data_IF_327523629824
#
_entry.id   IF_327523629824
#
_cell.length_a   1.000
_cell.length_b   1.000
_cell.length_c   1.000
_cell.angle_alpha   90.00
_cell.angle_beta   90.00
_cell.angle_gamma   90.00
#
_symmetry.space_group_name_H-M   'P 1'
#
loop_
_entity.id
_entity.type
_entity.pdbx_description
1 polymer ?
#
# COMPACT_ATOMS: atom_id res chain seq x y z
N UNK A 1 -15.28 -8.46 23.44
CA UNK A 1 -13.92 -7.63 22.89
C UNK A 1 -14.47 -6.92 22.12
N UNK A 2 -14.25 -5.82 21.97
CA UNK A 2 -14.59 -4.69 20.89
C UNK A 2 -13.92 -4.33 19.68
N UNK A 3 -13.62 -4.43 18.29
CA UNK A 3 -12.58 -4.02 17.49
C UNK A 3 -13.27 -3.11 16.04
N UNK A 4 -12.48 -2.31 15.47
CA UNK A 4 -12.78 -1.50 13.95
C UNK A 4 -13.75 -2.74 13.04
N UNK A 5 -14.93 -2.16 13.02
CA UNK A 5 -15.80 -2.92 11.89
C UNK A 5 -15.91 -2.36 10.70
N UNK A 6 -14.57 -1.64 10.13
CA UNK A 6 -14.45 -0.99 8.98
C UNK A 6 -16.28 -0.61 8.39
N UNK A 7 -16.43 0.30 9.23
CA UNK A 7 -18.06 1.31 9.42
C UNK A 7 -18.59 0.18 7.75
N UNK A 8 -18.52 -1.32 8.41
CA UNK A 8 -19.36 -2.24 7.45
C UNK A 8 -20.77 -1.64 7.60
N UNK A 9 -21.63 -1.00 8.00
CA UNK A 9 -23.33 -0.10 7.30
C UNK A 9 -22.79 0.69 6.21
N UNK A 10 -21.24 1.72 6.42
CA UNK A 10 -21.69 2.52 5.34
C UNK A 10 -21.16 2.09 4.09
N UNK A 11 -20.19 1.10 4.25
CA UNK A 11 -19.47 0.13 2.97
C UNK A 11 -19.78 -0.85 2.20
N UNK A 12 -21.34 -1.43 3.04
CA UNK A 12 -22.71 -2.41 2.30
C UNK A 12 -23.26 -1.34 1.38
N UNK A 13 -23.37 -0.18 1.57
CA UNK A 13 -24.44 1.03 0.89
C UNK A 13 -23.05 1.71 -0.04
N UNK A 14 -21.68 1.53 -0.53
CA UNK A 14 -20.92 2.32 -1.07
C UNK A 14 -20.64 3.37 -0.72
N UNK A 15 -20.59 3.67 0.46
CA UNK A 15 -19.91 5.20 1.19
C UNK A 15 -18.89 4.64 1.78
N UNK A 16 -18.15 6.08 1.90
CA UNK A 16 -16.70 5.83 2.81
C UNK A 16 -16.49 5.26 3.87
N UNK A 17 -15.66 4.69 4.54
CA UNK A 17 -15.21 4.74 6.32
C UNK A 17 -15.34 6.08 7.14
N UNK A 18 -15.84 6.66 8.36
CA UNK A 18 -16.20 7.70 8.44
C UNK A 18 -14.97 8.55 8.96
N UNK A 19 -13.97 7.34 9.19
CA UNK A 19 -12.40 8.06 9.51
C UNK A 19 -11.88 9.05 8.00
N UNK A 20 -12.16 7.59 6.64
CA UNK A 20 -12.00 8.45 5.19
C UNK A 20 -12.29 9.53 4.89
N UNK A 21 -14.03 9.55 5.29
CA UNK A 21 -14.66 11.07 4.72
C UNK A 21 -14.48 11.87 5.49
N UNK A 22 -14.01 12.02 6.96
CA UNK A 22 -13.69 13.20 7.82
C UNK A 22 -12.05 13.36 7.76
N UNK A 23 -11.66 12.67 6.70
CA UNK A 23 -10.12 12.90 7.16
C UNK A 23 -9.72 14.26 5.89
N UNK A 24 -9.30 15.07 7.11
CA UNK A 24 -9.01 16.85 6.96
C UNK A 24 -7.88 17.10 5.85
N UNK A 25 -6.72 16.02 6.41
CA UNK A 25 -5.57 15.99 5.33
C UNK A 25 -6.10 15.10 3.22
N UNK A 26 -6.77 14.47 3.63
CA UNK A 26 -7.04 13.71 2.19
C UNK A 26 -6.12 13.06 2.14
N UNK A 27 -5.59 12.17 2.60
CA UNK A 27 -4.77 11.43 2.61
C UNK A 27 -5.53 10.00 2.84
N UNK A 28 -6.78 9.70 2.66
CA UNK A 28 -6.93 8.14 2.97
C UNK A 28 -7.74 8.11 1.59
N UNK A 29 -7.50 6.77 1.15
CA UNK A 29 -7.84 6.09 -0.07
C UNK A 29 -8.99 4.98 -0.01
N UNK A 30 -9.70 4.78 -0.22
CA UNK A 30 -10.67 3.06 -0.40
C UNK A 30 -10.79 2.95 -1.78
N UNK A 31 -10.20 1.38 -1.99
CA UNK A 31 -10.49 0.36 -3.46
C UNK A 31 -10.47 -0.56 -3.27
N UNK A 32 -11.29 -1.80 -3.81
CA UNK A 32 -11.09 -2.84 -4.03
C UNK A 32 -9.71 -3.55 -4.51
N UNK A 33 -9.21 -4.40 -3.76
CA UNK A 33 -8.47 -5.27 -4.39
C UNK A 33 -8.85 -6.55 -4.37
N UNK A 34 -8.62 -7.28 -5.43
CA UNK A 34 -8.87 -8.68 -5.61
C UNK A 34 -7.49 -9.61 -5.49
N UNK A 35 -7.69 -10.46 -4.44
CA UNK A 35 -7.06 -11.45 -4.10
C UNK A 35 -6.92 -12.92 -4.29
N UNK A 36 -6.27 -14.11 -4.49
CA UNK A 36 -6.56 -15.28 -4.41
C UNK A 36 -6.31 -15.96 -2.89
N UNK A 37 -7.51 -16.60 -2.33
CA UNK A 37 -7.33 -16.83 -1.13
C UNK A 37 -6.75 -17.64 -1.06
N UNK A 38 -6.30 -18.81 -1.65
CA UNK A 38 -5.76 -20.45 -1.43
C UNK A 38 -4.23 -19.99 -1.21
N UNK A 39 -4.02 -18.87 -2.13
CA UNK A 39 -2.31 -18.65 -1.43
C UNK A 39 -2.15 -17.61 -0.17
N UNK A 40 -2.99 -17.53 0.46
CA UNK A 40 -2.53 -16.90 1.84
C UNK A 40 -1.82 -17.44 2.54
N UNK A 41 -2.25 -18.86 3.33
CA UNK A 41 -1.07 -19.38 3.87
C UNK A 41 0.31 -19.70 3.53
N UNK A 42 0.25 -19.81 1.82
CA UNK A 42 2.02 -19.56 1.48
C UNK A 42 2.30 -18.85 2.09
N UNK A 43 2.00 -17.09 1.32
CA UNK A 43 2.31 -15.84 1.50
C UNK A 43 2.62 -15.23 2.88
N UNK A 44 1.80 -15.62 3.81
CA UNK A 44 2.24 -15.58 5.23
C UNK A 44 3.34 -16.31 5.47
N UNK A 45 3.46 -17.30 5.40
CA UNK A 45 4.39 -18.44 5.42
C UNK A 45 5.83 -18.18 4.82
N UNK A 46 6.33 -17.37 4.03
CA UNK A 46 7.42 -16.84 3.34
C UNK A 46 8.83 -16.99 4.25
N UNK A 47 9.48 -17.83 3.92
CA UNK A 47 10.40 -17.77 4.38
C UNK A 47 11.66 -16.79 5.17
N UNK A 48 11.60 -16.19 4.59
CA UNK A 48 12.46 -14.57 5.02
C UNK A 48 11.25 -13.18 5.12
N UNK A 49 11.33 -12.40 6.03
CA UNK A 49 10.21 -11.59 6.33
C UNK A 49 10.57 -10.27 5.41
N UNK A 50 11.76 -10.08 4.45
CA UNK A 50 11.68 -9.52 3.74
C UNK A 50 10.59 -9.48 2.78
N UNK A 51 10.82 -10.71 2.60
CA UNK A 51 10.11 -11.46 1.30
C UNK A 51 8.51 -11.31 1.64
N UNK A 52 8.08 -10.93 2.71
CA UNK A 52 6.52 -10.97 3.07
C UNK A 52 5.65 -10.06 2.26
N UNK A 53 6.27 -8.67 1.95
CA UNK A 53 6.01 -7.58 1.03
C UNK A 53 5.53 -8.15 -0.60
N UNK A 54 6.63 -9.05 -1.18
CA UNK A 54 6.53 -9.21 -2.15
C UNK A 54 5.55 -10.62 -2.41
N UNK A 55 5.78 -11.29 -1.40
CA UNK A 55 4.34 -12.32 -1.27
C UNK A 55 3.02 -11.73 -1.21
N UNK A 56 2.64 -11.12 -0.18
CA UNK A 56 1.85 -10.61 -0.08
C UNK A 56 1.05 -9.79 -1.72
N UNK A 57 1.80 -9.03 -2.45
CA UNK A 57 1.44 -8.42 -3.72
C UNK A 57 1.33 -9.25 -4.68
N UNK A 58 2.22 -10.41 -4.50
CA UNK A 58 1.90 -11.94 -5.65
C UNK A 58 0.58 -12.55 -5.50
N UNK A 59 -0.37 -12.09 -4.33
CA UNK A 59 -2.04 -12.32 -4.06
C UNK A 59 -2.47 -12.00 -4.80
N UNK A 60 -2.43 -10.79 -5.10
CA UNK A 60 -3.16 -9.02 -5.19
C UNK A 60 -3.13 -9.54 -7.02
N UNK A 61 -4.73 -9.88 -7.20
CA UNK A 61 -5.22 -10.19 -8.70
C UNK A 61 -5.22 -9.07 -9.56
N UNK A 62 -4.74 -8.93 -10.99
CA UNK A 62 -5.08 -8.06 -12.04
C UNK A 62 -6.73 -7.44 -12.46
N UNK A 63 -6.86 -6.61 -12.23
CA UNK A 63 -8.61 -6.46 -12.27
C UNK A 63 -9.09 -6.22 -14.25
N UNK A 64 -7.93 -6.23 -14.62
CA UNK A 64 -8.10 -5.70 -16.06
C UNK A 64 -7.68 -7.03 -16.74
N UNK A 65 -7.48 -7.74 -16.20
CA UNK A 65 -7.37 -9.67 -16.78
C UNK A 65 -8.06 -9.86 -17.12
N UNK A 66 -8.48 -9.91 -18.66
CA UNK A 66 -9.96 -11.39 -18.97
C UNK A 66 -9.64 -12.63 -18.12
N UNK A 67 -8.77 -13.69 -17.69
CA UNK A 67 -8.74 -14.28 -17.11
C UNK A 67 -9.07 -14.45 -15.19
N UNK A 68 -8.75 -13.13 -14.47
CA UNK A 68 -9.27 -12.89 -13.48
C UNK A 68 -10.63 -12.45 -13.11
N UNK A 69 -10.91 -11.74 -14.62
CA UNK A 69 -12.49 -11.41 -14.40
C UNK A 69 -13.39 -12.63 -14.51
N UNK A 70 -13.22 -13.68 -15.31
CA UNK A 70 -13.79 -14.71 -15.84
C UNK A 70 -13.78 -15.10 -14.09
N UNK A 71 -12.85 -15.68 -13.83
CA UNK A 71 -13.03 -16.21 -12.35
C UNK A 71 -13.18 -15.29 -11.55
N UNK A 72 -13.56 -14.38 -10.91
CA UNK A 72 -14.04 -13.55 -10.32
C UNK A 72 -15.44 -13.34 -10.58
N UNK A 73 -16.01 -13.71 -11.65
CA UNK A 73 -17.36 -13.93 -12.18
C UNK A 73 -18.18 -15.23 -11.82
N UNK A 74 -17.17 -16.25 -11.96
CA UNK A 74 -17.67 -17.69 -11.45
C UNK A 74 -17.20 -18.34 -10.02
N UNK A 75 -17.10 -16.82 -9.17
CA UNK A 75 -16.62 -17.06 -7.70
C UNK A 75 -17.86 -15.78 -7.21
N UNK A 76 -18.92 -15.67 -7.62
CA UNK A 76 -19.90 -14.47 -7.83
C UNK A 76 -19.58 -12.75 -7.23
N UNK A 77 -18.25 -12.65 -7.74
CA UNK A 77 -18.63 -11.28 -7.48
C UNK A 77 -18.99 -10.47 -8.52
N UNK A 78 -20.01 -9.31 -7.76
CA UNK A 78 -20.82 -8.72 -8.58
C UNK A 78 -19.76 -7.28 -9.74
N UNK A 79 -20.91 -7.34 -10.48
CA UNK A 79 -20.01 -6.52 -11.54
C UNK A 79 -19.70 -5.44 -11.47
N UNK A 80 -20.64 -4.24 -10.09
CA UNK A 80 -19.96 -2.91 -9.43
C UNK A 80 -18.46 -3.34 -8.89
N UNK A 81 -18.34 -4.49 -8.21
CA UNK A 81 -17.36 -4.51 -7.58
C UNK A 81 -16.03 -5.05 -8.38
N UNK A 82 -16.38 -5.71 -9.25
CA UNK A 82 -15.06 -5.77 -10.62
C UNK A 82 -14.75 -4.58 -11.30
N UNK A 83 -16.00 -3.60 -11.63
CA UNK A 83 -15.34 -2.66 -12.09
C UNK A 83 -14.87 -1.20 -11.03
N UNK A 84 -15.36 -0.98 -9.67
CA UNK A 84 -14.60 -0.56 -8.73
C UNK A 84 -12.96 -1.33 -8.31
N UNK A 85 -12.66 -2.68 -9.07
CA UNK A 85 -11.43 -3.17 -8.70
C UNK A 85 -10.39 -2.26 -9.94
N UNK A 86 -11.33 -2.43 -11.27
CA UNK A 86 -10.58 -1.84 -12.73
C UNK A 86 -10.03 -0.01 -12.08
N UNK A 87 -11.17 0.35 -11.35
CA UNK A 87 -10.96 1.75 -10.92
C UNK A 87 -10.07 1.97 -9.62
N UNK A 88 -9.74 1.35 -8.65
CA UNK A 88 -9.29 1.10 -7.64
C UNK A 88 -8.05 2.16 -6.99
N UNK A 89 -8.15 3.08 -6.83
CA UNK A 89 -6.86 3.72 -6.70
C UNK A 89 -5.79 3.23 -5.48
N UNK A 90 -5.83 2.23 -4.52
CA UNK A 90 -5.02 1.26 -4.54
C UNK A 90 -4.28 0.38 -4.90
N UNK A 91 -5.09 -0.09 -6.06
CA UNK A 91 -4.25 -1.11 -6.97
C UNK A 91 -3.07 0.10 -7.35
N UNK A 92 -3.62 0.85 -8.06
CA UNK A 92 -2.22 1.96 -8.50
C UNK A 92 -1.10 1.96 -7.23
N UNK A 93 -1.56 2.27 -6.20
CA UNK A 93 -0.76 3.03 -5.71
C UNK A 93 0.08 1.98 -5.49
N UNK A 94 -0.26 0.43 -4.77
CA UNK A 94 0.48 -0.62 -4.70
C UNK A 94 1.15 -1.62 -5.28
N UNK A 95 0.39 -1.73 -6.80
CA UNK A 95 0.95 -3.11 -7.95
C UNK A 95 1.40 -1.62 -9.19
N UNK A 96 0.98 -0.77 -9.26
CA UNK A 96 1.33 0.16 -10.60
C UNK A 96 2.46 0.69 -10.27
N UNK A 97 2.28 1.79 -9.46
CA UNK A 97 3.00 2.76 -9.01
C UNK A 97 4.21 2.45 -8.11
N UNK A 98 4.05 1.34 -6.81
CA UNK A 98 5.31 0.93 -6.29
C UNK A 98 5.02 1.81 -5.22
N UNK A 99 4.26 2.79 -4.70
CA UNK A 99 4.15 4.03 -3.60
C UNK A 99 3.79 3.38 -2.49
N UNK A 100 2.70 2.22 -2.09
CA UNK A 100 2.27 2.16 -0.78
C UNK A 100 2.78 0.62 -0.40
N UNK A 101 2.75 0.65 0.82
CA UNK A 101 3.23 -0.33 1.43
C UNK A 101 2.47 -0.62 2.47
N UNK A 102 2.95 -2.07 3.09
CA UNK A 102 1.93 -2.81 3.85
C UNK A 102 2.58 -2.22 5.50
N UNK A 103 1.73 -1.73 6.66
CA UNK A 103 2.23 -2.20 8.23
C UNK A 103 2.91 -2.99 8.60
N UNK A 104 4.14 -3.00 8.71
CA UNK A 104 4.83 -4.37 9.42
C UNK A 104 4.33 -5.60 8.95
N UNK A 105 4.99 -5.79 8.04
CA UNK A 105 4.84 -7.14 7.01
C UNK A 105 5.44 -8.27 7.55
N UNK A 106 6.64 -8.22 8.57
CA UNK A 106 6.87 -8.84 9.00
C UNK A 106 5.88 -9.77 10.42
N UNK A 107 4.88 -9.29 10.65
CA UNK A 107 3.96 -10.33 11.71
C UNK A 107 3.09 -10.80 10.91
N UNK A 108 3.13 -10.94 9.39
CA UNK A 108 2.65 -12.43 9.31
C UNK A 108 1.33 -12.11 8.68
N UNK A 109 0.03 -11.29 9.32
CA UNK A 109 -0.82 -11.23 9.10
C UNK A 109 -1.10 -10.82 7.52
N UNK A 110 -0.78 -10.31 6.49
CA UNK A 110 -0.77 -9.91 5.40
C UNK A 110 -1.82 -8.63 5.41
N UNK A 111 -1.44 -7.41 5.97
CA UNK A 111 -2.21 -6.13 6.15
C UNK A 111 -3.14 -5.64 5.24
N UNK A 112 -4.44 -5.01 5.51
CA UNK A 112 -5.13 -4.53 3.96
C UNK A 112 -5.12 -2.75 3.82
N UNK A 113 -4.44 -2.84 5.31
CA UNK A 113 -3.81 -0.86 5.15
C UNK A 113 -3.02 -0.59 4.71
N UNK A 114 -2.71 0.05 3.65
CA UNK A 114 -1.46 0.09 3.82
C UNK A 114 -0.85 1.64 3.72
N UNK A 115 0.50 2.15 3.59
CA UNK A 115 0.58 3.34 3.61
C UNK A 115 2.00 4.32 2.63
N UNK A 116 2.17 5.28 2.31
CA UNK A 116 2.91 5.84 1.90
C UNK A 116 3.93 6.41 2.61
N UNK A 117 5.13 6.32 2.61
CA UNK A 117 6.13 6.57 2.98
C UNK A 117 5.93 8.67 2.93
N UNK A 118 6.34 9.09 3.97
CA UNK A 118 6.40 10.36 3.81
C UNK A 118 8.05 11.01 3.42
N UNK A 119 7.72 11.98 2.75
CA UNK A 119 9.21 12.91 2.49
C UNK A 119 9.40 13.81 3.67
N UNK A 120 10.75 14.28 3.85
CA UNK A 120 11.16 15.45 5.31
C UNK A 120 11.88 16.25 4.80
N UNK A 121 11.91 17.20 5.32
CA UNK A 121 12.90 18.21 4.49
C UNK A 121 14.19 17.44 5.02
N UNK A 122 15.04 18.08 4.06
CA UNK A 122 16.72 17.87 3.99
C UNK A 122 16.94 18.34 5.28
N UNK A 123 17.80 17.62 6.15
CA UNK A 123 18.59 17.75 7.54
C UNK A 123 19.56 18.69 7.16
N UNK A 124 20.75 18.55 6.20
CA UNK A 124 22.05 19.38 6.09
C UNK A 124 22.38 20.12 4.78
N UNK A 125 21.34 20.16 4.06
CA UNK A 125 21.40 21.52 2.93
C UNK A 125 21.28 22.76 3.61
N UNK A 126 20.35 22.85 4.37
CA UNK A 126 20.63 24.40 5.09
C UNK A 126 21.47 24.80 5.63
N UNK A 127 22.11 24.07 6.05
CA UNK A 127 23.24 24.58 6.95
C UNK A 127 24.79 25.01 5.98
N UNK A 128 24.72 24.01 4.74
CA UNK A 128 26.05 23.80 4.03
C UNK A 128 26.60 25.31 2.77
N UNK A 129 24.93 25.87 2.67
CA UNK A 129 24.53 26.59 1.16
C UNK A 129 24.74 25.68 -0.34
N UNK A 130 24.93 24.35 -0.09
CA UNK A 130 24.95 23.55 -1.34
C UNK A 130 23.55 23.28 -1.52
N UNK A 131 22.45 23.88 -1.51
CA UNK A 131 21.56 23.73 -2.62
C UNK A 131 22.02 24.35 -3.96
N UNK A 132 22.48 23.60 -4.73
CA UNK A 132 22.81 23.62 -6.31
C UNK A 132 21.09 23.80 -6.32
N UNK A 133 20.72 24.86 -6.87
CA UNK A 133 19.36 25.86 -7.25
C UNK A 133 19.26 24.94 -9.30
N UNK A 134 19.17 23.83 -8.85
CA UNK A 134 18.62 23.02 -10.66
C UNK A 134 17.70 22.03 -10.20
N UNK A 135 16.45 23.19 -9.79
CA UNK A 135 15.32 22.32 -10.07
C UNK A 135 14.77 20.74 -9.67
N UNK A 136 15.24 20.35 -9.00
CA UNK A 136 15.95 18.70 -8.40
C UNK A 136 15.26 18.21 -7.23
N UNK A 137 14.60 17.42 -6.93
CA UNK A 137 14.26 16.72 -5.70
C UNK A 137 15.25 16.38 -5.25
N UNK A 138 15.53 16.85 -3.87
CA UNK A 138 16.56 15.91 -2.90
C UNK A 138 16.86 14.51 -2.84
N UNK A 139 18.33 14.69 -3.07
CA UNK A 139 17.92 12.51 -2.55
C UNK A 139 17.53 12.06 -1.33
N UNK A 140 16.95 10.76 -1.64
CA UNK A 140 16.52 10.51 -0.40
C UNK A 140 17.60 10.35 0.50
N UNK A 141 18.59 9.76 0.58
CA UNK A 141 19.30 9.43 1.22
C UNK A 141 19.25 10.78 2.24
N UNK A 142 19.57 11.62 2.48
CA UNK A 142 19.42 13.46 2.54
C UNK A 142 18.16 13.49 3.61
N UNK A 143 17.47 13.54 3.28
CA UNK A 143 15.83 13.43 4.05
C UNK A 143 16.55 12.98 5.70
N UNK A 144 15.32 14.07 6.41
CA UNK A 144 15.99 14.00 7.81
C UNK A 144 14.90 13.16 8.76
N UNK A 145 13.88 12.39 8.11
CA UNK A 145 13.60 11.01 8.55
C UNK A 145 14.71 9.79 7.94
N UNK A 146 15.12 8.90 9.32
CA UNK A 146 15.87 7.71 8.09
C UNK A 146 15.23 6.81 7.51
N UNK A 147 15.80 6.35 5.89
CA UNK A 147 15.21 5.58 5.76
C UNK A 147 15.07 4.06 6.28
N UNK A 148 16.24 3.38 6.90
CA UNK A 148 16.16 2.87 7.47
C UNK A 148 14.82 2.72 8.85
N UNK A 149 14.44 3.85 9.14
CA UNK A 149 13.56 3.92 10.11
C UNK A 149 11.61 3.92 9.34
N UNK A 150 11.80 3.65 8.31
CA UNK A 150 11.09 3.85 7.41
C UNK A 150 10.34 1.93 6.76
N UNK A 151 11.85 1.55 6.46
CA UNK A 151 12.12 0.17 6.11
C UNK A 151 11.40 -1.00 7.32
N UNK A 152 11.84 -0.23 8.37
CA UNK A 152 11.69 -1.49 9.69
C UNK A 152 10.23 -1.33 9.82
N UNK A 153 9.32 -0.51 9.52
CA UNK A 153 8.46 -0.37 9.45
C UNK A 153 7.24 -0.71 8.35
N UNK A 154 7.99 -0.80 7.22
CA UNK A 154 6.93 -0.51 5.93
C UNK A 154 7.37 -1.86 4.86
N UNK A 155 8.89 -2.64 4.76
CA UNK A 155 9.05 -3.41 4.32
C UNK A 155 9.92 -4.52 5.21
N UNK A 156 9.77 -4.76 6.46
CA UNK A 156 10.76 -5.79 7.59
C UNK A 156 11.95 -5.42 7.38
N UNK A 157 12.77 -4.20 7.38
CA UNK A 157 13.73 -3.64 7.38
C UNK A 157 14.69 -3.26 6.14
N UNK A 158 13.81 -3.79 4.81
CA UNK A 158 14.24 -3.74 3.33
C UNK A 158 14.10 -1.98 2.73
N UNK A 159 15.87 -1.57 2.46
CA UNK A 159 15.37 -0.17 2.45
C UNK A 159 15.25 -0.08 1.04
N UNK A 160 15.08 -0.85 -0.22
CA UNK A 160 14.96 -1.07 -1.70
C UNK A 160 13.63 -0.24 -2.34
N UNK A 161 12.67 -0.98 -1.29
CA UNK A 161 11.48 -0.18 -1.98
C UNK A 161 11.12 0.93 -1.63
N UNK A 162 10.81 1.45 -0.47
CA UNK A 162 10.66 2.69 0.20
C UNK A 162 11.80 3.65 -0.36
N UNK A 163 12.77 3.09 -0.91
CA UNK A 163 14.02 4.44 -1.52
C UNK A 163 13.33 4.77 -2.81
N UNK A 164 13.29 3.79 -3.66
CA UNK A 164 12.01 3.48 -4.68
C UNK A 164 10.79 4.66 -4.65
N UNK A 165 10.33 4.67 -4.08
CA UNK A 165 8.82 5.04 -4.11
C UNK A 165 9.05 7.14 -3.61
N UNK A 166 10.16 7.05 -3.03
CA UNK A 166 10.51 8.70 -2.23
C UNK A 166 11.46 9.04 -4.20
#
# INVERSE_FOLDING_TARGET
>A
SEKCTLCYPRIESGNPTVCSETCVGRIRYLGVMLYDADKIAEAANAADKTDLYDAQLGLFLDPNDPGVIEAARADGIPEDWLKAAQESPIWKMAMEWKVAFPLHPEYRTLPMVWYIPPLSPIQNAAEAGAIGMDGAMPDVKNLRIPLKYLANMLTAGDEAPVAQAL
#
